data_IF_491362408339
#
_entry.id   IF_491362408339
#
_cell.length_a   1.000
_cell.length_b   1.000
_cell.length_c   1.000
_cell.angle_alpha   90.00
_cell.angle_beta   90.00
_cell.angle_gamma   90.00
#
_symmetry.space_group_name_H-M   'P 1'
#
loop_
_entity.id
_entity.type
_entity.pdbx_description
1 polymer ?
#
# COMPACT_ATOMS: atom_id res chain seq x y z
N UNK A 1 12.07 -7.04 -3.48
CA UNK A 1 11.98 -5.68 -3.33
C UNK A 1 12.22 -6.04 -1.64
N UNK A 2 12.65 -5.23 -0.93
CA UNK A 2 13.32 -4.36 -0.02
C UNK A 2 12.41 -3.09 0.70
N UNK A 3 12.19 -3.08 1.76
CA UNK A 3 12.01 -1.08 2.26
C UNK A 3 12.63 -1.46 3.89
N UNK A 4 13.08 -0.42 4.27
CA UNK A 4 14.16 -0.25 5.69
C UNK A 4 12.95 0.78 6.58
N UNK A 5 13.31 0.85 7.83
CA UNK A 5 12.75 1.73 8.75
C UNK A 5 11.23 1.10 9.17
N UNK A 6 10.87 -0.21 8.45
CA UNK A 6 9.71 -0.46 9.32
C UNK A 6 9.63 -1.50 10.57
N UNK A 7 9.10 -0.73 11.48
CA UNK A 7 9.13 -2.19 12.78
C UNK A 7 8.80 -3.58 13.00
N UNK A 8 9.44 -4.10 13.11
CA UNK A 8 9.04 -5.88 12.73
C UNK A 8 8.13 -6.33 13.79
N UNK A 9 7.77 -5.32 15.09
CA UNK A 9 5.99 -5.84 15.94
C UNK A 9 4.99 -5.39 14.51
N UNK A 10 5.08 -4.69 13.56
CA UNK A 10 3.90 -4.37 12.91
C UNK A 10 3.57 -5.85 11.90
N UNK A 11 4.32 -6.65 12.18
CA UNK A 11 3.97 -8.00 11.85
C UNK A 11 3.74 -8.36 10.00
N UNK A 12 2.45 -8.67 9.00
CA UNK A 12 2.42 -8.69 8.26
C UNK A 12 2.29 -7.24 7.83
N UNK A 13 3.11 -6.58 6.58
CA UNK A 13 2.96 -5.03 5.81
C UNK A 13 2.53 -5.38 4.69
N UNK A 14 1.72 -4.60 4.18
CA UNK A 14 0.80 -4.29 2.48
C UNK A 14 1.73 -2.68 2.49
N UNK A 15 1.88 -3.18 0.90
CA UNK A 15 2.16 -2.11 0.24
C UNK A 15 1.31 -1.73 -1.44
N UNK A 16 0.01 -1.00 -1.16
CA UNK A 16 -0.34 -1.21 -2.54
C UNK A 16 -1.32 0.04 -2.77
N UNK A 17 -2.21 0.28 -4.08
CA UNK A 17 -3.00 1.25 -3.86
C UNK A 17 -4.24 1.34 -3.41
N UNK A 18 -4.49 2.76 -2.75
CA UNK A 18 -5.53 2.92 -2.47
C UNK A 18 -6.35 4.13 -2.66
N UNK A 19 -7.42 4.57 -2.18
CA UNK A 19 -7.52 6.10 -2.46
C UNK A 19 -7.38 6.93 -1.37
N UNK A 20 -6.87 8.32 -1.92
CA UNK A 20 -6.27 9.11 -0.85
C UNK A 20 -7.08 9.80 0.37
N UNK A 21 -8.49 9.27 1.10
CA UNK A 21 -8.86 9.03 1.85
C UNK A 21 -9.13 7.65 2.14
N UNK A 22 -8.56 6.68 3.14
CA UNK A 22 -8.60 5.20 3.60
C UNK A 22 -9.53 5.12 4.73
N UNK A 23 -10.98 4.34 4.84
CA UNK A 23 -11.80 4.44 5.30
C UNK A 23 -12.05 2.95 5.84
N UNK A 24 -11.36 2.27 4.92
CA UNK A 24 -11.33 0.68 4.77
C UNK A 24 -10.57 -0.35 4.44
N UNK A 25 -11.02 -1.55 4.30
CA UNK A 25 -9.92 -2.21 2.92
C UNK A 25 -10.80 -1.98 1.50
N UNK A 26 -11.70 -1.79 1.45
CA UNK A 26 -12.69 -1.62 0.21
C UNK A 26 -11.54 -0.28 -0.81
N UNK A 27 -11.42 0.68 0.20
CA UNK A 27 -10.75 1.61 -0.45
C UNK A 27 -9.21 1.59 -1.34
N UNK A 28 -8.88 0.05 -1.05
CA UNK A 28 -7.65 -0.26 -1.46
C UNK A 28 -7.78 -1.10 -2.39
N UNK A 29 -7.15 -1.51 -3.41
CA UNK A 29 -6.68 -2.41 -4.76
C UNK A 29 -5.58 -3.92 -3.72
N UNK A 30 -6.72 -4.53 -2.97
CA UNK A 30 -6.52 -5.65 -2.22
C UNK A 30 -5.71 -6.76 -3.23
N UNK A 31 -6.21 -6.99 -4.38
CA UNK A 31 -5.66 -8.22 -5.44
C UNK A 31 -4.65 -7.89 -5.87
N UNK A 32 -3.64 -6.34 -6.11
CA UNK A 32 -2.84 -6.07 -6.56
C UNK A 32 -1.66 -5.64 -5.40
N UNK A 33 -1.85 -5.53 -4.41
CA UNK A 33 -0.78 -5.62 -3.44
C UNK A 33 0.23 -6.61 -3.35
N UNK A 34 1.67 -5.92 -2.89
CA UNK A 34 2.33 -6.69 -2.44
C UNK A 34 2.58 -6.98 -0.56
N UNK A 35 2.25 -8.30 -0.43
CA UNK A 35 2.08 -8.62 0.78
C UNK A 35 3.70 -9.02 1.19
N UNK A 36 4.33 -8.86 2.41
CA UNK A 36 5.44 -8.70 3.27
C UNK A 36 5.21 -8.58 4.69
N UNK A 37 6.70 -9.00 5.04
CA UNK A 37 7.29 -8.75 6.46
C UNK A 37 8.40 -8.08 6.48
N UNK A 38 8.08 -7.18 8.10
CA UNK A 38 9.56 -6.67 8.70
C UNK A 38 10.00 -7.28 9.35
N UNK A 39 11.14 -7.99 9.29
CA UNK A 39 12.56 -8.09 10.54
C UNK A 39 12.48 -7.46 11.74
N UNK A 40 13.41 -7.71 12.62
CA UNK A 40 13.73 -7.07 13.76
C UNK A 40 14.62 -6.03 13.34
N UNK A 41 15.15 -6.22 12.13
CA UNK A 41 16.45 -4.97 11.87
C UNK A 41 15.11 -4.47 11.31
N UNK A 42 14.04 -4.08 11.03
CA UNK A 42 13.49 -3.45 10.22
C UNK A 42 13.29 -3.17 9.15
N UNK A 43 13.70 -4.33 8.13
CA UNK A 43 13.90 -4.73 6.80
C UNK A 43 12.58 -5.70 6.47
N UNK A 44 12.01 -5.13 5.64
CA UNK A 44 10.77 -5.55 5.09
C UNK A 44 10.77 -6.09 3.92
N UNK A 45 10.73 -7.61 3.66
CA UNK A 45 10.67 -8.21 2.32
C UNK A 45 9.42 -8.90 1.57
N UNK A 46 9.25 -8.57 0.36
CA UNK A 46 7.82 -8.97 -0.22
C UNK A 46 8.18 -10.47 -0.24
N UNK A 47 6.52 -11.04 0.51
CA UNK A 47 6.77 -12.88 0.33
C UNK A 47 6.44 -13.29 -1.08
N UNK A 48 6.12 -12.75 -1.89
CA UNK A 48 5.86 -12.80 -3.66
C UNK A 48 6.35 -11.44 -4.48
N UNK A 49 7.13 -10.95 -5.52
CA UNK A 49 7.30 -10.88 -6.27
C UNK A 49 7.55 -9.56 -6.22
N UNK A 50 8.09 -8.25 -6.54
CA UNK A 50 8.62 -6.82 -7.06
C UNK A 50 7.75 -5.78 -7.11
N UNK A 51 6.42 -6.26 -7.46
CA UNK A 51 5.53 -4.91 -8.02
C UNK A 51 3.75 -4.98 -7.71
N UNK A 52 3.80 -3.74 -7.26
CA UNK A 52 1.92 -3.78 -7.75
C UNK A 52 1.80 -3.42 -8.78
N UNK A 53 -0.03 -4.03 -8.81
CA UNK A 53 -0.58 -3.95 -10.06
C UNK A 53 -1.31 -2.61 -9.57
N UNK A 54 -1.45 -1.70 -10.53
CA UNK A 54 -2.62 -0.69 -10.55
C UNK A 54 -3.58 -0.63 -11.03
N UNK A 55 -4.84 0.11 -10.63
CA UNK A 55 -6.24 -0.28 -11.36
C UNK A 55 -6.60 1.72 -11.41
N UNK A 56 -6.93 1.60 -12.54
CA UNK A 56 -7.53 2.73 -12.73
C UNK A 56 -8.59 3.18 -11.87
N UNK A 57 -9.46 2.46 -11.17
CA UNK A 57 -10.58 2.80 -10.41
C UNK A 57 -9.99 2.00 -9.24
N UNK A 58 -10.64 2.30 -8.02
CA UNK A 58 -10.71 1.85 -6.88
C UNK A 58 -12.08 2.76 -5.92
N UNK A 59 -12.69 1.41 -5.02
CA UNK A 59 -13.62 2.25 -4.61
C UNK A 59 -14.82 3.67 -5.15
N UNK A 60 -15.06 3.31 -6.38
CA UNK A 60 -16.05 4.25 -6.97
C UNK A 60 -14.87 5.58 -7.31
N UNK A 61 -13.71 5.66 -7.00
CA UNK A 61 -12.77 6.65 -7.29
C UNK A 61 -12.16 6.36 -8.78
N UNK A 62 -12.26 6.89 -9.78
CA UNK A 62 -11.19 7.22 -10.93
C UNK A 62 -9.77 7.63 -10.11
N UNK A 63 -9.16 7.27 -10.33
CA UNK A 63 -7.69 7.11 -9.98
C UNK A 63 -6.63 7.52 -11.48
N UNK A 64 -7.12 8.08 -12.45
CA UNK A 64 -6.78 8.74 -13.61
C UNK A 64 -7.37 9.98 -13.87
N UNK A 65 -8.53 10.86 -12.89
CA UNK A 65 -9.67 11.76 -12.90
C UNK A 65 -8.00 12.95 -12.77
N UNK A 66 -7.29 12.87 -11.94
CA UNK A 66 -6.44 13.60 -11.53
C UNK A 66 -5.14 13.21 -10.50
N UNK A 67 -4.27 14.16 -10.66
CA UNK A 67 -2.93 13.58 -9.98
C UNK A 67 -2.93 13.56 -8.12
N UNK A 68 -2.93 12.58 -7.53
CA UNK A 68 -3.14 12.30 -6.00
C UNK A 68 -4.38 11.97 -5.90
N UNK A 69 -5.44 11.65 -6.94
CA UNK A 69 -7.12 10.55 -6.87
C UNK A 69 -6.89 9.51 -6.06
N UNK A 70 -5.48 8.67 -6.10
CA UNK A 70 -5.15 7.77 -5.76
C UNK A 70 -3.66 7.84 -4.67
N UNK A 71 -3.38 7.01 -4.23
CA UNK A 71 -2.15 6.76 -3.42
C UNK A 71 -1.83 5.79 -3.42
N UNK A 72 -0.21 5.27 -3.33
CA UNK A 72 0.49 4.02 -3.16
C UNK A 72 0.66 4.21 -1.17
N UNK A 73 0.03 2.87 -0.99
CA UNK A 73 0.40 3.23 0.65
C UNK A 73 0.77 2.40 1.33
N UNK A 74 1.91 2.06 2.23
CA UNK A 74 2.72 1.35 3.36
C UNK A 74 1.85 0.75 4.43
N UNK A 75 1.11 0.25 4.87
CA UNK A 75 0.25 -0.15 5.87
C UNK A 75 0.37 -1.58 6.43
N UNK A 76 0.27 -1.76 7.41
CA UNK A 76 0.16 -3.14 8.05
C UNK A 76 -1.28 -3.64 8.22
N UNK A 77 -1.34 -4.87 8.33
CA UNK A 77 -2.65 -5.70 8.09
C UNK A 77 -3.66 -5.73 9.42
N UNK A 78 -2.86 -5.58 10.51
CA UNK A 78 -3.07 -5.46 11.51
C UNK A 78 -4.31 -3.84 11.91
N UNK A 79 -3.43 -2.86 11.19
CA UNK A 79 -4.12 -1.76 11.49
C UNK A 79 -3.64 -1.12 9.73
N UNK A 80 -5.03 -0.90 9.10
CA UNK A 80 -4.83 -0.52 7.78
C UNK A 80 -5.08 1.02 8.02
N UNK A 81 -5.72 1.03 9.03
CA UNK A 81 -5.82 2.64 8.65
C UNK A 81 -4.40 3.90 9.02
N UNK A 82 -3.63 3.13 9.71
CA UNK A 82 -2.52 3.55 10.39
C UNK A 82 -1.16 3.51 9.06
N UNK A 83 -1.66 4.69 8.17
CA UNK A 83 -0.81 4.40 7.02
C UNK A 83 0.87 5.01 7.72
N UNK A 84 2.30 4.04 7.34
CA UNK A 84 2.95 3.98 7.49
C UNK A 84 4.15 5.26 6.59
N UNK A 85 3.63 4.57 5.06
CA UNK A 85 4.49 6.47 4.48
C UNK A 85 3.02 5.86 3.34
N UNK A 86 2.83 7.36 2.22
CA UNK A 86 2.00 7.56 1.29
C UNK A 86 2.28 7.91 0.12
N UNK A 87 2.54 8.16 -0.98
CA UNK A 87 2.95 9.07 -1.89
C UNK A 87 1.88 8.82 -3.10
N UNK A 88 1.52 9.90 -3.65
CA UNK A 88 0.63 10.36 -4.42
C UNK A 88 0.81 9.51 -5.77
N UNK A 89 -0.10 8.75 -6.76
CA UNK A 89 -0.09 8.68 -7.75
C UNK A 89 -0.47 9.27 -9.05
N UNK A 90 0.44 9.89 -10.19
CA UNK A 90 -0.51 10.37 -11.61
C UNK A 90 -0.45 9.21 -12.05
N UNK A 91 -1.23 9.27 -13.50
CA UNK A 91 -1.45 8.47 -14.48
C UNK A 91 -0.89 9.51 -15.74
N UNK A 92 0.04 9.09 -16.43
CA UNK A 92 0.57 10.15 -17.45
C UNK A 92 -0.45 9.64 -18.73
#
# INVERSE_FOLDING_TARGET
MSLSGIEGIQGSVAIGQCKSQVSGPADCNLPGTLLGKADDAGNWTSNSGTAITLAASIGGVDCTAFDGACIVAVTALNNPSAMMATVPLSFG
#
